data_IF_113979368990
#
_entry.id   IF_113979368990
#
_cell.length_a   1.000
_cell.length_b   1.000
_cell.length_c   1.000
_cell.angle_alpha   90.00
_cell.angle_beta   90.00
_cell.angle_gamma   90.00
#
_symmetry.space_group_name_H-M   'P 1'
#
loop_
_entity.id
_entity.type
_entity.pdbx_description
1 polymer ?
#
# COMPACT_ATOMS: atom_id res chain seq x y z
N UNK A 1 -1.09 -17.17 6.27
CA UNK A 1 -1.25 -15.65 6.37
C UNK A 1 0.25 -15.34 7.08
N UNK A 2 1.21 -14.53 5.92
CA UNK A 2 2.03 -14.22 6.22
C UNK A 2 2.43 -12.63 6.09
N UNK A 3 1.04 -11.86 6.35
CA UNK A 3 1.48 -10.73 6.91
C UNK A 3 0.08 -10.05 7.54
N UNK A 4 0.72 -9.36 8.62
CA UNK A 4 -0.37 -8.69 9.66
C UNK A 4 -1.14 -7.74 9.30
N UNK A 5 -1.67 -7.15 8.99
CA UNK A 5 -2.79 -5.82 8.66
C UNK A 5 -3.12 -5.31 9.82
N UNK A 6 -2.89 -3.91 10.12
CA UNK A 6 -3.20 -3.21 10.91
C UNK A 6 -4.13 -2.17 10.35
N UNK A 7 -5.07 -2.00 11.03
CA UNK A 7 -5.91 -0.58 10.67
C UNK A 7 -5.14 0.81 11.54
N UNK A 8 -4.73 1.76 11.11
CA UNK A 8 -4.54 3.22 11.60
C UNK A 8 -5.81 4.24 11.84
N UNK A 9 -6.27 4.15 13.33
CA UNK A 9 -6.94 5.03 13.60
C UNK A 9 -6.40 6.24 13.90
N UNK A 10 -6.33 7.20 13.19
CA UNK A 10 -6.05 8.90 13.47
C UNK A 10 -6.54 9.22 14.78
N UNK A 11 -6.61 9.50 15.96
CA UNK A 11 -7.63 9.88 17.09
C UNK A 11 -7.53 11.37 16.72
N UNK A 12 -9.08 11.77 17.26
CA UNK A 12 -9.93 13.01 17.94
C UNK A 12 -9.73 14.74 17.22
N UNK A 13 -9.80 15.12 16.35
CA UNK A 13 -10.23 16.93 16.30
C UNK A 13 -10.55 17.13 18.04
N UNK A 14 -10.15 17.86 18.87
CA UNK A 14 -10.21 18.59 19.44
C UNK A 14 -10.79 20.22 19.07
N UNK A 15 -12.16 20.20 18.58
CA UNK A 15 -12.11 21.45 17.86
C UNK A 15 -13.24 20.89 17.26
N UNK A 16 -14.36 21.82 17.59
CA UNK A 16 -16.03 21.95 17.02
C UNK A 16 -15.93 22.61 16.17
N UNK A 17 -16.16 22.20 14.84
CA UNK A 17 -16.66 22.63 13.32
C UNK A 17 -15.98 21.56 12.03
N UNK A 18 -15.18 21.08 12.58
CA UNK A 18 -14.28 20.55 11.28
C UNK A 18 -15.45 18.58 11.08
N UNK A 19 -15.92 18.47 9.88
CA UNK A 19 -16.34 16.88 9.88
C UNK A 19 -14.94 16.29 9.22
N UNK A 20 -13.81 16.55 9.59
CA UNK A 20 -12.24 15.85 8.92
C UNK A 20 -12.75 14.52 9.00
N UNK A 21 -12.87 13.88 7.66
CA UNK A 21 -13.28 12.54 7.73
C UNK A 21 -11.94 11.69 8.21
N UNK A 22 -12.48 10.87 9.52
CA UNK A 22 -11.65 9.43 9.48
C UNK A 22 -10.95 9.27 8.29
N UNK A 23 -10.15 9.26 7.95
CA UNK A 23 -8.77 8.94 6.89
C UNK A 23 -8.44 7.44 7.86
N UNK A 24 -9.59 6.18 6.98
CA UNK A 24 -9.23 4.88 7.07
C UNK A 24 -8.16 4.38 6.14
N UNK A 25 -6.87 4.27 6.96
CA UNK A 25 -5.84 4.08 6.46
C UNK A 25 -5.14 2.66 6.57
N UNK A 26 -5.19 1.70 6.28
CA UNK A 26 -4.29 0.81 6.59
C UNK A 26 -3.21 0.70 6.32
N UNK A 27 -2.13 -0.07 7.63
CA UNK A 27 -0.57 0.00 7.48
C UNK A 27 -0.66 -1.42 7.80
N UNK A 28 0.34 -2.54 6.68
CA UNK A 28 1.36 -3.14 6.85
C UNK A 28 2.35 -3.11 6.51
N UNK A 29 3.53 -4.37 7.54
CA UNK A 29 5.00 -4.00 6.88
C UNK A 29 5.06 -5.93 7.35
N UNK A 30 6.06 -6.09 6.02
CA UNK A 30 6.06 -7.56 5.33
C UNK A 30 7.65 -7.80 5.20
N UNK A 31 8.22 -8.98 5.34
CA UNK A 31 9.62 -9.02 5.38
C UNK A 31 10.44 -10.05 4.07
N UNK A 32 9.10 -10.52 3.12
CA UNK A 32 9.53 -10.89 2.14
C UNK A 32 8.93 -10.04 0.48
N UNK A 33 9.37 -10.10 -0.42
CA UNK A 33 8.46 -9.41 -1.72
C UNK A 33 7.65 -9.17 -1.71
N UNK A 34 6.67 -8.08 -2.71
CA UNK A 34 5.51 -8.31 -3.01
C UNK A 34 5.14 -9.18 -3.36
N UNK A 35 5.90 -9.97 -5.09
CA UNK A 35 5.52 -10.49 -5.87
C UNK A 35 5.79 -12.13 -4.76
N UNK A 36 6.32 -12.34 -4.29
CA UNK A 36 6.25 -13.55 -2.87
C UNK A 36 5.06 -13.86 -2.26
N UNK A 37 4.48 -12.36 -1.96
CA UNK A 37 2.81 -12.27 -1.02
C UNK A 37 1.95 -12.37 -2.23
N UNK A 38 2.04 -12.01 -2.97
CA UNK A 38 0.78 -12.22 -4.11
C UNK A 38 1.57 -13.29 -5.21
N UNK A 39 2.24 -14.32 -5.10
CA UNK A 39 2.35 -15.75 -6.05
C UNK A 39 1.68 -16.85 -5.25
N UNK A 40 1.44 -16.20 -3.89
CA UNK A 40 0.44 -17.20 -2.94
C UNK A 40 -0.87 -17.20 -3.17
N UNK A 41 -0.99 -18.04 -4.56
CA UNK A 41 -2.60 -18.01 -4.94
C UNK A 41 -3.48 -16.60 -5.10
N UNK A 42 -4.32 -16.48 -5.90
CA UNK A 42 -5.34 -15.26 -6.21
C UNK A 42 -5.65 -15.21 -5.22
N UNK A 43 -5.63 -15.99 -3.70
CA UNK A 43 -5.87 -15.72 -2.13
C UNK A 43 -5.65 -14.36 -1.90
N UNK A 44 -3.95 -14.25 -1.92
CA UNK A 44 -3.67 -13.26 -1.10
C UNK A 44 -4.00 -11.82 -1.82
N UNK A 45 -4.32 -11.75 -3.09
CA UNK A 45 -4.93 -10.15 -3.17
C UNK A 45 -6.46 -10.21 -2.41
N UNK A 46 -7.41 -11.36 -3.38
CA UNK A 46 -8.36 -11.48 -2.18
C UNK A 46 -8.93 -11.00 -0.83
N UNK A 47 -7.32 -11.18 -0.27
CA UNK A 47 -7.74 -11.40 1.27
C UNK A 47 -7.30 -9.95 1.58
N UNK A 48 -6.62 -8.97 0.62
CA UNK A 48 -6.05 -7.80 1.12
C UNK A 48 -7.49 -6.89 0.68
N UNK A 49 -7.76 -7.43 -0.35
CA UNK A 49 -9.25 -6.45 -0.83
C UNK A 49 -10.43 -6.30 0.42
N UNK A 50 -10.11 -8.18 0.67
CA UNK A 50 -11.28 -8.42 1.63
C UNK A 50 -10.89 -7.87 3.21
N UNK A 51 -9.71 -7.82 3.62
CA UNK A 51 -9.52 -7.19 4.75
C UNK A 51 -9.70 -5.60 4.42
N UNK A 52 -9.34 -4.83 3.22
CA UNK A 52 -9.64 -3.73 3.30
C UNK A 52 -11.04 -3.36 3.22
N UNK A 53 -12.12 -4.23 2.52
CA UNK A 53 -13.60 -3.78 2.99
C UNK A 53 -14.21 -3.70 4.25
N UNK A 54 -13.67 -5.19 5.23
CA UNK A 54 -14.28 -5.71 6.14
C UNK A 54 -13.70 -4.25 7.10
N UNK A 55 -12.45 -3.88 7.23
CA UNK A 55 -12.13 -2.34 8.13
C UNK A 55 -12.36 -1.51 7.51
N UNK A 56 -13.14 -0.71 6.46
CA UNK A 56 -13.71 0.04 5.97
C UNK A 56 -12.46 1.20 5.54
N UNK A 57 -11.53 0.68 4.92
CA UNK A 57 -10.44 1.13 4.84
C UNK A 57 -10.28 1.75 3.19
N UNK A 58 -10.27 3.21 3.07
CA UNK A 58 -10.33 4.01 1.94
C UNK A 58 -8.84 3.56 1.39
N UNK A 59 -7.82 3.85 1.91
CA UNK A 59 -6.29 2.97 1.38
C UNK A 59 -5.68 2.19 2.65
N UNK A 60 -5.09 0.91 1.57
CA UNK A 60 -4.12 0.27 2.63
C UNK A 60 -2.81 0.33 1.66
N UNK A 61 -1.73 0.19 2.49
CA UNK A 61 -0.73 0.45 2.23
C UNK A 61 0.61 -0.64 3.14
N UNK A 62 1.08 -1.50 2.05
CA UNK A 62 2.34 -2.44 2.40
C UNK A 62 3.36 -2.43 2.35
N UNK A 63 4.05 -1.97 3.37
CA UNK A 63 5.34 -1.80 3.52
C UNK A 63 6.42 -3.13 3.07
N UNK A 64 6.98 -3.75 2.46
CA UNK A 64 7.91 -4.31 1.80
C UNK A 64 9.36 -4.40 2.20
N UNK A 65 10.06 -4.80 3.14
CA UNK A 65 11.71 -4.73 3.22
C UNK A 65 11.90 -6.35 3.35
N UNK A 66 13.01 -6.34 2.07
CA UNK A 66 13.78 -7.67 1.94
C UNK A 66 14.97 -7.67 1.61
N UNK A 67 15.85 -9.20 1.92
CA UNK A 67 16.88 -8.84 0.74
C UNK A 67 16.88 -9.51 -0.37
N UNK A 68 17.32 -9.03 -1.71
CA UNK A 68 17.51 -10.10 -2.61
C UNK A 68 18.24 -10.84 -2.09
N UNK A 69 18.72 -12.36 -3.51
CA UNK A 69 19.41 -13.50 -3.30
C UNK A 69 21.19 -12.97 -3.54
N UNK A 70 21.32 -11.35 -3.84
CA UNK A 70 22.48 -10.34 -3.87
C UNK A 70 23.04 -10.09 -2.97
N UNK A 71 22.01 -10.32 -1.81
CA UNK A 71 21.87 -9.65 -0.45
C UNK A 71 21.89 -8.29 -0.75
N UNK A 72 21.12 -7.04 -1.54
CA UNK A 72 20.81 -6.20 -1.74
C UNK A 72 19.53 -5.87 -0.94
N UNK A 73 19.44 -5.04 0.07
CA UNK A 73 18.55 -4.73 0.48
C UNK A 73 17.44 -3.92 -0.43
N UNK A 74 16.28 -4.13 -0.14
CA UNK A 74 15.14 -3.95 -1.29
C UNK A 74 13.87 -3.52 -0.47
N UNK A 75 12.92 -2.28 -0.94
CA UNK A 75 12.07 -1.82 -0.02
C UNK A 75 11.12 -1.68 -1.42
N UNK A 76 9.89 -2.16 -1.09
CA UNK A 76 8.17 -2.22 -1.62
C UNK A 76 7.33 -1.62 -1.40
N UNK A 77 6.68 -1.10 -1.79
CA UNK A 77 5.56 -0.70 -0.88
C UNK A 77 4.44 -0.92 -1.95
N UNK A 78 2.93 -1.95 -1.68
CA UNK A 78 1.86 -1.95 -2.26
C UNK A 78 0.76 -1.43 -1.44
N UNK A 79 -0.11 -0.38 -2.75
CA UNK A 79 -0.84 0.07 -2.36
C UNK A 79 -2.34 0.03 -2.90
N UNK A 80 -3.11 -0.45 -1.94
CA UNK A 80 -4.93 -0.70 -2.68
C UNK A 80 -5.48 0.20 -2.64
N UNK A 81 -6.45 0.88 -3.29
CA UNK A 81 -7.03 2.11 -2.93
C UNK A 81 -9.01 1.83 -3.12
N UNK A 82 -9.58 2.35 -2.46
CA UNK A 82 -11.14 2.41 -3.21
C UNK A 82 -11.96 2.57 -4.10
N UNK A 83 -11.02 3.53 -4.79
CA UNK A 83 -11.40 4.57 -6.38
C UNK A 83 -9.87 4.46 -6.60
N UNK A 84 -9.93 4.57 -8.13
CA UNK A 84 -8.89 4.67 -8.84
C UNK A 84 -8.87 6.21 -9.18
N UNK A 85 -10.16 7.15 -8.78
CA UNK A 85 -9.55 8.47 -8.49
C UNK A 85 -8.66 8.58 -7.54
N UNK A 86 -8.65 8.14 -6.21
CA UNK A 86 -7.74 8.14 -5.31
C UNK A 86 -6.29 7.15 -5.42
N UNK A 87 -6.29 6.56 -6.20
CA UNK A 87 -5.17 6.06 -6.82
C UNK A 87 -4.24 6.99 -7.69
N UNK A 88 -5.32 7.59 -8.53
CA UNK A 88 -4.64 8.34 -9.90
C UNK A 88 -3.98 10.05 -9.37
N UNK A 89 -4.56 10.32 -7.83
CA UNK A 89 -3.99 11.27 -6.88
C UNK A 89 -3.05 10.56 -6.45
N UNK A 90 -3.01 10.16 -5.90
CA UNK A 90 -1.14 9.04 -4.78
C UNK A 90 -0.06 8.90 -6.42
N UNK A 91 -0.56 8.49 -7.37
CA UNK A 91 0.29 8.64 -8.17
C UNK A 91 0.50 9.69 -8.98
N UNK A 92 -0.01 10.62 -8.93
CA UNK A 92 0.83 12.10 -9.34
C UNK A 92 1.16 12.33 -8.15
N UNK A 93 0.97 12.34 -6.80
CA UNK A 93 2.09 13.08 -5.91
C UNK A 93 3.15 12.40 -6.10
N UNK A 94 3.19 10.97 -6.02
CA UNK A 94 4.64 10.14 -5.90
C UNK A 94 5.35 11.09 -7.53
N UNK A 95 4.41 10.69 -8.60
CA UNK A 95 5.43 11.69 -9.93
C UNK A 95 5.78 12.61 -9.47
N UNK A 96 4.89 14.06 -8.66
CA UNK A 96 5.69 14.84 -8.56
C UNK A 96 6.40 15.19 -7.62
N UNK A 97 6.68 14.34 -6.52
CA UNK A 97 7.53 14.55 -5.53
C UNK A 97 8.62 13.77 -5.34
N UNK A 98 8.63 12.72 -5.97
CA UNK A 98 9.38 11.61 -6.32
C UNK A 98 10.07 11.54 -7.85
N UNK A 99 11.57 11.79 -8.16
CA UNK A 99 12.14 11.70 -8.94
C UNK A 99 12.33 10.33 -9.50
N UNK A 100 11.03 9.79 -10.21
CA UNK A 100 11.24 8.52 -11.04
C UNK A 100 10.84 7.00 -10.15
N UNK A 101 10.21 7.06 -9.27
CA UNK A 101 9.71 5.35 -8.53
C UNK A 101 8.91 4.99 -9.65
N UNK A 102 9.90 3.37 -10.09
CA UNK A 102 9.32 2.61 -10.65
C UNK A 102 8.37 2.21 -10.08
N UNK A 103 7.03 2.44 -11.21
CA UNK A 103 5.58 2.19 -10.83
C UNK A 103 4.98 0.95 -11.51
N UNK A 104 4.72 -0.30 -10.91
CA UNK A 104 4.02 -1.39 -11.53
C UNK A 104 2.52 -1.23 -11.11
N UNK A 105 1.93 -1.33 -12.39
CA UNK A 105 0.44 -1.54 -11.99
C UNK A 105 -0.30 -3.12 -12.03
N UNK A 106 -1.35 -3.21 -10.94
CA UNK A 106 -1.24 -4.72 -10.89
C UNK A 106 -2.41 -4.90 -11.17
N UNK A 107 -3.60 -4.17 -12.32
CA UNK A 107 -5.22 -4.44 -12.57
C UNK A 107 -5.72 -5.64 -11.76
N UNK A 108 -6.32 -5.48 -11.34
CA UNK A 108 -7.70 -6.95 -10.35
C UNK A 108 -8.85 -6.65 -11.37
N UNK A 109 -9.84 -7.85 -11.92
CA UNK A 109 -11.28 -7.04 -12.08
C UNK A 109 -12.15 -7.32 -11.08
N UNK A 110 -12.34 -6.15 -10.70
CA UNK A 110 -13.04 -6.03 -9.13
C UNK A 110 -12.96 -4.65 -8.63
N UNK A 111 -13.19 -3.38 -9.18
CA UNK A 111 -13.15 -2.56 -7.85
C UNK A 111 -11.92 -1.92 -7.97
N UNK A 112 -10.73 -2.46 -7.18
CA UNK A 112 -9.69 -1.86 -6.34
C UNK A 112 -8.76 -2.08 -7.05
N UNK A 113 -7.95 -0.91 -6.98
CA UNK A 113 -6.72 -0.58 -8.00
C UNK A 113 -5.35 -0.98 -7.16
N UNK A 114 -4.93 -1.98 -7.31
CA UNK A 114 -3.46 -1.99 -6.72
C UNK A 114 -2.25 -1.65 -7.50
N UNK A 115 -1.58 -1.08 -6.87
CA UNK A 115 0.23 -0.58 -7.18
C UNK A 115 1.06 -1.09 -6.12
N UNK A 116 2.16 -1.90 -6.97
CA UNK A 116 3.87 -1.69 -6.33
C UNK A 116 4.01 -0.54 -6.96
N UNK A 117 4.62 0.50 -5.83
CA UNK A 117 5.73 1.25 -5.68
C UNK A 117 7.14 0.88 -5.37
N UNK A 118 8.02 0.23 -5.90
CA UNK A 118 9.34 0.37 -6.07
C UNK A 118 10.17 1.67 -5.08
N UNK A 119 10.51 1.39 -4.24
CA UNK A 119 11.24 2.58 -2.81
C UNK A 119 12.79 1.87 -3.62
N UNK A 120 13.67 2.87 -4.31
CA UNK A 120 14.58 2.46 -4.43
C UNK A 120 15.59 2.44 -2.65
N UNK A 121 16.69 1.84 -3.25
CA UNK A 121 17.71 2.05 -1.75
C UNK A 121 18.75 3.19 -2.18
N UNK A 122 17.62 4.51 -0.85
CA UNK A 122 17.97 5.53 0.25
C UNK A 122 19.21 4.77 0.45
N UNK A 123 20.47 4.56 -0.38
CA UNK A 123 21.92 4.36 -0.40
C UNK A 123 22.29 5.97 -0.75
N UNK A 124 22.84 7.07 0.18
CA UNK A 124 23.32 8.10 -0.20
C UNK A 124 24.34 7.13 0.52
N UNK A 125 26.19 7.77 -0.08
CA UNK A 125 27.29 7.32 0.49
C UNK A 125 27.54 8.19 1.47
#
# INVERSE_FOLDING_TARGET
MLATFCAVATGKPENAGSRLMVSHVGMSSIGISIARLLAHDNMSTQEIVHFQRTEKLRLLMVVSGYYDPQKNFKREILVSAESAELMNNLLHFFNSNASNLPLKVLQQPGQFVVFVVFCGTFLHP
#
